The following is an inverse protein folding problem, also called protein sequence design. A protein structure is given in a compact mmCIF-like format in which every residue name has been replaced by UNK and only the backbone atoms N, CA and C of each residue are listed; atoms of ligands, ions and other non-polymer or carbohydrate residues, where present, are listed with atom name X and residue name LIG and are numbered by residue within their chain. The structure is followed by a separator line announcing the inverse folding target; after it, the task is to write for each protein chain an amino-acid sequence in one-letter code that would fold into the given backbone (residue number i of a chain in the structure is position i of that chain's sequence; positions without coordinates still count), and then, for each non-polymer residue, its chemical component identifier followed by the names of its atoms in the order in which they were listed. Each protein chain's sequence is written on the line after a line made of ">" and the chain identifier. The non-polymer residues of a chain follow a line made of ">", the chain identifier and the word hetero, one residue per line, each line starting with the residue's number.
data_IF_973483705991
#
_entry.id   IF_973483705991
#
_cell.length_a   1.000
_cell.length_b   1.000
_cell.length_c   1.000
_cell.angle_alpha   90.00
_cell.angle_beta   90.00
_cell.angle_gamma   90.00
#
_symmetry.space_group_name_H-M   'P 1'
#
loop_
_entity.id
_entity.type
_entity.pdbx_description
1 polymer ?
#
# COMPACT_ATOMS: atom_id res chain seq x y z
N UNK A 1 7.18 -10.49 -7.08
CA UNK A 1 7.25 -9.63 -5.57
C UNK A 1 6.60 -10.61 -4.72
N UNK A 2 7.18 -10.75 -3.25
CA UNK A 2 6.19 -11.49 -2.72
C UNK A 2 5.04 -10.75 -1.65
N UNK A 3 3.70 -11.35 -1.62
CA UNK A 3 3.11 -10.53 -1.10
C UNK A 3 2.74 -10.10 0.12
N UNK A 4 3.79 -10.28 0.84
CA UNK A 4 4.10 -9.78 2.44
C UNK A 4 4.83 -8.14 2.36
N UNK A 5 5.69 -8.49 0.94
CA UNK A 5 6.78 -7.42 1.16
C UNK A 5 6.02 -6.69 0.62
N UNK A 6 4.92 -6.46 -0.02
CA UNK A 6 4.10 -5.25 -0.93
C UNK A 6 2.76 -4.81 0.18
N UNK A 7 2.53 -5.36 1.63
CA UNK A 7 1.56 -5.08 2.50
C UNK A 7 2.47 -4.57 3.84
N UNK A 8 3.76 -4.81 3.45
CA UNK A 8 4.49 -4.47 4.69
C UNK A 8 5.35 -2.29 4.22
N UNK A 9 5.39 -2.56 2.78
CA UNK A 9 5.39 -1.18 2.21
C UNK A 9 4.78 -0.21 2.40
N UNK A 10 3.28 -1.07 2.26
CA UNK A 10 2.23 -0.03 2.02
C UNK A 10 1.74 0.71 3.41
N UNK A 11 1.93 -0.35 4.99
CA UNK A 11 1.89 0.09 5.87
C UNK A 11 2.78 1.47 6.14
N UNK A 12 4.06 1.25 5.86
CA UNK A 12 5.61 2.17 5.98
C UNK A 12 5.15 3.34 4.79
N UNK A 13 4.42 3.26 4.22
CA UNK A 13 4.13 4.23 3.31
C UNK A 13 2.45 4.82 3.71
N UNK A 14 1.64 4.19 4.51
CA UNK A 14 0.83 4.85 4.77
C UNK A 14 1.13 5.69 6.05
N UNK A 15 1.80 5.25 6.94
CA UNK A 15 2.14 5.62 8.57
C UNK A 15 3.57 6.68 8.05
N UNK A 16 4.03 6.94 7.12
CA UNK A 16 4.45 8.00 7.07
C UNK A 16 4.09 8.96 6.56
N UNK A 17 3.39 8.57 5.11
CA UNK A 17 2.65 9.80 4.46
C UNK A 17 1.91 10.70 5.75
N UNK A 18 1.50 9.83 6.61
CA UNK A 18 0.39 10.31 7.44
C UNK A 18 1.14 11.52 8.79
N UNK A 19 2.50 10.91 8.83
CA UNK A 19 3.04 11.77 9.62
C UNK A 19 3.65 13.08 8.91
N UNK A 20 4.03 12.56 7.95
CA UNK A 20 4.74 13.76 6.89
C UNK A 20 3.07 15.20 6.71
N UNK A 21 2.41 14.49 6.49
CA UNK A 21 1.11 15.37 6.68
C UNK A 21 1.08 16.50 7.97
N UNK A 22 1.09 15.50 9.04
CA UNK A 22 0.92 16.33 10.31
C UNK A 22 2.21 17.64 10.58
N UNK A 23 3.20 17.17 9.94
CA UNK A 23 4.40 17.53 10.33
C UNK A 23 5.54 18.15 9.40
N UNK A 24 5.29 18.06 7.91
CA UNK A 24 6.67 18.52 6.86
C UNK A 24 5.82 18.95 6.27
N UNK A 25 4.93 18.52 4.98
CA UNK A 25 4.30 19.03 3.80
C UNK A 25 3.49 18.25 3.69
N UNK A 26 1.84 18.96 3.57
CA UNK A 26 0.65 18.28 3.15
C UNK A 26 0.63 17.66 2.17
N UNK A 27 1.20 18.26 0.81
CA UNK A 27 1.61 17.93 -0.36
C UNK A 27 1.97 16.60 -0.77
N UNK A 28 2.78 16.50 -0.26
CA UNK A 28 3.95 15.34 -0.16
C UNK A 28 3.42 14.32 0.26
N UNK A 29 3.04 14.03 1.60
CA UNK A 29 2.21 13.43 2.20
C UNK A 29 0.74 12.69 1.88
N UNK A 30 0.03 13.64 1.12
CA UNK A 30 -0.82 13.37 0.47
C UNK A 30 -0.67 12.43 -0.65
N UNK A 31 0.26 12.90 -1.70
CA UNK A 31 0.76 12.05 -2.66
C UNK A 31 1.71 10.77 -2.01
N UNK A 32 2.03 10.41 -0.74
CA UNK A 32 2.82 9.08 -0.39
C UNK A 32 1.53 8.14 0.14
N UNK A 33 0.46 8.93 0.49
CA UNK A 33 -1.17 8.05 1.09
C UNK A 33 -1.62 7.14 -0.30
N UNK A 34 -1.35 8.04 -1.08
CA UNK A 34 -2.57 7.53 -2.59
C UNK A 34 -1.72 6.45 -2.99
N UNK A 35 0.28 6.97 -3.21
CA UNK A 35 1.10 5.78 -3.60
C UNK A 35 0.29 4.16 -2.93
N UNK A 36 0.75 4.88 -1.50
CA UNK A 36 0.81 3.79 -0.45
C UNK A 36 -1.15 2.95 -0.51
N UNK A 37 -1.98 3.51 -1.12
CA UNK A 37 -3.43 2.69 -0.81
C UNK A 37 -3.51 2.25 -2.06
N UNK A 38 -2.74 2.76 -3.50
CA UNK A 38 -2.76 2.11 -4.96
C UNK A 38 -1.65 0.78 -4.67
N UNK A 39 -0.85 0.44 -4.03
CA UNK A 39 -0.42 -0.56 -3.99
C UNK A 39 -0.41 -1.61 -2.74
N UNK A 40 -1.82 -1.37 -1.91
CA UNK A 40 -2.34 -2.28 -1.19
C UNK A 40 -3.48 -2.78 -2.10
N UNK A 41 -3.74 -2.17 -2.91
CA UNK A 41 -5.23 -2.49 -3.58
C UNK A 41 -4.63 -3.06 -4.85
N UNK A 42 -3.80 -3.12 -5.59
CA UNK A 42 -2.70 -3.43 -6.50
C UNK A 42 -2.33 -5.04 -5.96
N UNK A 43 -2.08 -5.30 -4.25
CA UNK A 43 -1.97 -6.53 -3.60
C UNK A 43 -3.22 -7.82 -3.28
N UNK A 44 -3.89 -6.63 -3.05
CA UNK A 44 -5.49 -7.09 -2.45
C UNK A 44 -5.45 -8.23 -4.07
N UNK A 45 -5.73 -7.24 -4.95
CA UNK A 45 -6.71 -7.72 -6.80
C UNK A 45 -5.42 -8.79 -6.70
N UNK A 46 -3.96 -9.10 -6.80
CA UNK A 46 -3.22 -10.27 -6.35
C UNK A 46 -2.92 -11.54 -6.26
N UNK A 47 -3.80 -11.04 -4.31
CA UNK A 47 -4.02 -11.95 -3.44
C UNK A 47 -5.40 -13.20 -3.61
N UNK A 48 -6.43 -11.82 -4.57
CA UNK A 48 -8.11 -12.50 -4.50
C UNK A 48 -7.26 -13.76 -6.17
N UNK A 49 -6.80 -13.25 -7.18
CA UNK A 49 -6.16 -14.03 -8.29
C UNK A 49 -5.40 -15.19 -7.97
N UNK A 50 -4.59 -15.36 -6.38
CA UNK A 50 -3.75 -16.22 -6.14
C UNK A 50 -4.99 -17.79 -5.03
N UNK A 51 -5.92 -16.81 -5.04
CA UNK A 51 -6.66 -17.38 -3.81
C UNK A 51 -7.73 -18.22 -4.62
N UNK A 52 -8.30 -17.81 -5.83
CA UNK A 52 -9.02 -18.26 -6.79
C UNK A 52 -8.43 -19.54 -7.80
N UNK A 53 -6.83 -18.93 -8.16
CA UNK A 53 -6.17 -19.83 -9.02
C UNK A 53 -5.63 -21.15 -7.87
N UNK A 54 -6.18 -21.09 -6.49
CA UNK A 54 -6.40 -22.25 -5.63
C UNK A 54 -7.33 -23.13 -5.50
N UNK A 55 -7.99 -22.42 -5.86
CA UNK A 55 -9.65 -23.17 -5.51
C UNK A 55 -10.12 -23.75 -6.94
N UNK A 56 -9.61 -23.86 -7.76
CA UNK A 56 -9.64 -24.48 -8.95
C UNK A 56 -8.56 -25.84 -8.83
#
# INVERSE_FOLDING_TARGET
>A
MSPRLLVVVSIFFIGYGIVDILFVNYVLGVALLLVGVWMNVSAYKKRKALRQAKSQ
#
